data_IF_290538086615
#
_entry.id   IF_290538086615
#
_cell.length_a   1.000
_cell.length_b   1.000
_cell.length_c   1.000
_cell.angle_alpha   90.00
_cell.angle_beta   90.00
_cell.angle_gamma   90.00
#
_symmetry.space_group_name_H-M   'P 1'
#
loop_
_entity.id
_entity.type
_entity.pdbx_description
1 polymer ?
#
# COMPACT_ATOMS: atom_id res chain seq x y z
N UNK A 1 0.05 -34.64 8.68
CA UNK A 1 0.20 -34.95 7.20
C UNK A 1 -0.81 -35.47 6.31
N UNK A 2 -1.81 -36.60 6.81
CA UNK A 2 -2.90 -37.10 6.24
C UNK A 2 -3.97 -36.29 6.43
N UNK A 3 -4.38 -35.07 6.98
CA UNK A 3 -5.47 -33.95 6.91
C UNK A 3 -5.29 -33.12 5.76
N UNK A 4 -3.39 -32.66 5.87
CA UNK A 4 -2.85 -32.10 5.22
C UNK A 4 -3.27 -32.69 3.43
N UNK A 5 -3.18 -33.75 3.39
CA UNK A 5 -3.16 -34.33 2.00
C UNK A 5 -5.09 -34.60 1.75
N UNK A 6 -5.80 -34.63 2.47
CA UNK A 6 -7.15 -34.50 2.62
C UNK A 6 -7.84 -33.14 2.00
N UNK A 7 -7.25 -32.31 2.35
CA UNK A 7 -7.59 -30.63 1.97
C UNK A 7 -7.43 -30.62 0.63
N UNK A 8 -5.78 -31.19 0.91
CA UNK A 8 -5.39 -30.40 -0.81
C UNK A 8 -5.91 -31.07 -1.61
N UNK A 9 -6.77 -32.79 -1.86
CA UNK A 9 -7.26 -33.20 -2.59
C UNK A 9 -8.69 -32.82 -2.89
N UNK A 10 -9.18 -32.26 -1.77
CA UNK A 10 -10.78 -31.46 -1.80
C UNK A 10 -10.88 -30.99 -2.70
N UNK A 11 -12.34 -31.35 -3.60
CA UNK A 11 -13.16 -30.39 -4.42
C UNK A 11 -13.70 -28.73 -3.66
N UNK A 12 -13.59 -28.69 -2.93
CA UNK A 12 -14.48 -27.89 -2.26
C UNK A 12 -13.26 -27.18 -1.68
N UNK A 13 -13.34 -25.28 -2.11
CA UNK A 13 -12.35 -24.65 -2.83
C UNK A 13 -12.39 -23.81 -1.37
N UNK A 14 -13.45 -23.38 -0.45
CA UNK A 14 -13.36 -23.11 0.75
C UNK A 14 -12.28 -23.95 1.97
N UNK A 15 -12.52 -25.13 1.87
CA UNK A 15 -11.89 -25.83 2.69
C UNK A 15 -10.39 -25.82 1.87
N UNK A 16 -10.06 -26.80 0.89
CA UNK A 16 -9.12 -26.26 0.63
C UNK A 16 -7.73 -25.29 0.38
N UNK A 17 -8.47 -24.49 0.77
CA UNK A 17 -7.70 -22.86 1.24
C UNK A 17 -7.59 -22.48 2.04
N UNK A 18 -8.73 -23.06 3.61
CA UNK A 18 -9.36 -22.67 4.55
C UNK A 18 -9.57 -21.55 4.71
N UNK A 19 -10.53 -21.28 3.55
CA UNK A 19 -11.50 -19.66 3.07
C UNK A 19 -12.85 -19.84 3.87
N UNK A 20 -13.00 -19.03 4.82
CA UNK A 20 -14.78 -19.11 4.97
C UNK A 20 -15.65 -18.98 3.40
N UNK A 21 -16.86 -19.72 3.84
CA UNK A 21 -17.61 -19.81 2.44
C UNK A 21 -18.28 -18.98 1.52
N UNK A 22 -18.32 -17.86 2.16
CA UNK A 22 -18.39 -16.24 2.16
C UNK A 22 -17.59 -15.67 0.61
N UNK A 23 -16.39 -15.44 1.60
CA UNK A 23 -15.16 -15.45 0.95
C UNK A 23 -14.90 -15.96 -0.18
N UNK A 24 -14.63 -17.24 -0.17
CA UNK A 24 -14.44 -18.27 -1.27
C UNK A 24 -15.72 -17.74 -2.50
N UNK A 25 -17.04 -17.65 -2.32
CA UNK A 25 -18.21 -17.34 -3.53
C UNK A 25 -17.43 -16.01 -3.86
N UNK A 26 -17.18 -15.00 -3.18
CA UNK A 26 -16.94 -13.83 -3.90
C UNK A 26 -15.92 -13.70 -4.25
N UNK A 27 -14.33 -14.05 -4.82
CA UNK A 27 -13.41 -14.26 -5.22
C UNK A 27 -13.41 -14.74 -6.55
N UNK A 28 -14.71 -16.25 -6.22
CA UNK A 28 -14.69 -16.79 -7.29
C UNK A 28 -15.84 -15.75 -8.19
N UNK A 29 -16.54 -15.12 -8.06
CA UNK A 29 -17.42 -14.36 -8.44
C UNK A 29 -17.05 -13.10 -9.07
N UNK A 30 -15.88 -12.74 -8.65
CA UNK A 30 -15.14 -11.76 -8.70
C UNK A 30 -14.16 -11.82 -9.66
N UNK A 31 -12.95 -13.04 -9.66
CA UNK A 31 -11.92 -13.72 -10.38
C UNK A 31 -11.81 -14.92 -11.36
N UNK A 32 -13.38 -15.66 -10.81
CA UNK A 32 -13.30 -16.63 -11.64
C UNK A 32 -12.37 -17.82 -10.86
N UNK A 33 -13.10 -18.69 -10.70
CA UNK A 33 -12.10 -20.33 -10.06
C UNK A 33 -11.14 -20.42 -10.41
N UNK A 34 -10.62 -19.93 -11.47
CA UNK A 34 -8.73 -20.41 -11.76
C UNK A 34 -7.92 -19.06 -11.23
N UNK A 35 -8.93 -17.46 -11.44
CA UNK A 35 -7.57 -16.47 -10.67
C UNK A 35 -7.83 -16.78 -9.56
N UNK A 36 -8.98 -17.34 -8.61
CA UNK A 36 -9.26 -17.54 -7.26
C UNK A 36 -8.50 -18.34 -6.04
N UNK A 37 -8.63 -19.64 -7.00
CA UNK A 37 -7.64 -20.77 -6.78
C UNK A 37 -5.94 -20.58 -6.61
N UNK A 38 -5.09 -19.20 -7.55
CA UNK A 38 -4.31 -18.56 -7.84
C UNK A 38 -4.14 -18.02 -6.79
N UNK A 39 -4.94 -16.91 -6.23
CA UNK A 39 -4.80 -15.90 -4.95
C UNK A 39 -5.11 -16.61 -3.79
N UNK A 40 -5.55 -17.73 -3.41
CA UNK A 40 -5.94 -18.75 -2.32
C UNK A 40 -4.91 -19.37 -1.99
N UNK A 41 -3.90 -20.30 -3.02
CA UNK A 41 -2.47 -20.64 -2.81
C UNK A 41 -1.59 -19.68 -2.54
N UNK A 42 -1.72 -18.87 -3.23
CA UNK A 42 -0.57 -17.39 -2.91
C UNK A 42 -0.81 -17.62 -1.29
N UNK A 43 -2.12 -17.20 -0.82
CA UNK A 43 -2.18 -16.70 0.94
C UNK A 43 -1.90 -18.06 1.75
N UNK A 44 -1.68 -19.14 1.64
CA UNK A 44 -0.88 -20.07 2.30
C UNK A 44 0.25 -20.24 2.37
N UNK A 45 0.74 -19.61 0.88
CA UNK A 45 2.61 -19.49 1.47
C UNK A 45 3.07 -18.44 2.45
N UNK A 46 4.41 -18.74 2.77
CA UNK A 46 4.97 -17.46 3.49
C UNK A 46 5.28 -16.03 2.57
N UNK A 47 4.81 -14.81 3.24
CA UNK A 47 4.93 -14.11 2.67
C UNK A 47 6.04 -13.27 2.45
N UNK A 48 7.03 -12.97 1.65
CA UNK A 48 8.30 -12.64 1.47
C UNK A 48 8.38 -11.21 2.20
N UNK A 49 9.44 -11.21 2.97
CA UNK A 49 9.91 -10.03 3.56
C UNK A 49 11.01 -8.74 2.32
N UNK A 50 9.88 -8.39 1.87
CA UNK A 50 10.27 -7.33 1.23
C UNK A 50 10.97 -6.01 1.75
N UNK A 51 11.84 -5.08 1.66
CA UNK A 51 12.86 -3.98 2.28
C UNK A 51 13.13 -2.99 0.59
N UNK A 52 12.66 -1.98 1.20
CA UNK A 52 13.20 -0.64 0.98
C UNK A 52 14.31 -0.26 1.01
N UNK A 53 15.08 0.10 0.55
CA UNK A 53 16.54 0.98 0.14
C UNK A 53 16.21 2.50 0.49
N UNK A 54 16.68 2.86 1.13
CA UNK A 54 16.60 4.79 1.56
C UNK A 54 18.16 5.04 0.58
N UNK A 55 17.47 5.47 -0.25
CA UNK A 55 18.19 5.60 -1.33
C UNK A 55 18.93 6.86 -0.92
N UNK A 56 18.27 7.75 -0.33
CA UNK A 56 18.68 9.27 0.12
C UNK A 56 19.71 8.91 1.21
N UNK A 57 19.62 7.98 2.38
CA UNK A 57 20.62 7.61 3.23
C UNK A 57 21.87 6.77 2.23
N UNK A 58 21.48 5.98 1.28
CA UNK A 58 23.03 5.25 0.72
C UNK A 58 23.55 6.09 0.12
N UNK A 59 22.89 7.45 -1.00
CA UNK A 59 24.07 8.14 -1.36
C UNK A 59 24.28 9.21 -0.23
N UNK A 60 24.11 9.31 0.50
CA UNK A 60 24.83 10.13 1.63
C UNK A 60 25.73 9.97 2.21
N UNK A 61 25.42 8.28 2.50
CA UNK A 61 27.10 7.23 3.04
C UNK A 61 28.07 7.37 1.87
N UNK A 62 27.48 7.86 0.78
CA UNK A 62 29.28 7.28 -0.49
C UNK A 62 28.71 6.17 -0.97
N UNK A 63 27.39 5.11 -1.20
CA UNK A 63 27.20 4.39 -1.64
C UNK A 63 27.92 3.11 -1.34
N UNK A 64 27.58 3.13 -0.24
CA UNK A 64 28.61 1.43 0.57
C UNK A 64 28.83 0.42 -0.29
N UNK A 65 29.67 -0.48 -0.44
CA UNK A 65 29.82 -1.84 -1.26
C UNK A 65 29.01 -2.99 -0.54
N UNK A 66 28.56 -3.75 -0.85
CA UNK A 66 27.79 -5.05 -0.16
C UNK A 66 26.77 -4.59 0.59
N UNK A 67 26.14 -3.53 0.76
CA UNK A 67 24.60 -3.26 0.94
C UNK A 67 23.39 -4.01 0.69
N UNK A 68 23.53 -4.25 -0.48
CA UNK A 68 22.82 -5.35 -1.26
C UNK A 68 23.00 -6.74 -1.07
N UNK A 69 24.39 -6.97 -0.83
CA UNK A 69 24.70 -8.38 -0.77
C UNK A 69 23.56 -9.38 -0.01
N UNK A 70 23.09 -10.28 -0.45
CA UNK A 70 21.72 -11.44 -0.26
C UNK A 70 20.74 -11.00 -0.41
N UNK A 71 20.51 -9.73 -1.54
CA UNK A 71 19.10 -9.39 -1.16
C UNK A 71 19.19 -9.16 -3.00
N UNK A 72 17.51 -9.94 -3.29
CA UNK A 72 17.25 -10.03 -4.61
C UNK A 72 16.51 -9.18 -5.32
N UNK A 73 16.91 -7.93 -5.96
CA UNK A 73 16.02 -6.70 -6.44
C UNK A 73 14.96 -7.10 -7.27
N UNK A 74 13.80 -6.36 -6.70
CA UNK A 74 12.43 -6.04 -7.38
C UNK A 74 12.55 -5.73 -8.92
N UNK A 75 12.27 -6.01 -9.84
CA UNK A 75 12.26 -5.81 -11.15
C UNK A 75 11.61 -4.63 -11.24
N UNK A 76 9.99 -4.45 -10.71
CA UNK A 76 9.02 -3.88 -11.21
C UNK A 76 9.46 -2.18 -9.68
N UNK A 77 10.15 -2.30 -8.65
CA UNK A 77 10.78 -1.53 -8.70
C UNK A 77 12.11 -1.56 -7.73
N UNK A 78 12.99 -0.34 -8.63
CA UNK A 78 14.86 -0.26 -8.17
C UNK A 78 15.05 -0.44 -6.77
N UNK A 79 14.60 0.08 -6.16
CA UNK A 79 14.53 0.45 -4.74
C UNK A 79 13.91 -0.75 -3.24
N UNK A 80 13.14 -1.68 -4.12
CA UNK A 80 12.80 -2.67 -3.58
C UNK A 80 13.39 -4.12 -3.38
N UNK A 81 13.91 -4.81 -2.55
CA UNK A 81 14.26 -5.90 -2.44
C UNK A 81 14.09 -7.05 -1.67
N UNK A 82 13.66 -7.93 -1.92
CA UNK A 82 13.44 -9.37 -1.54
C UNK A 82 15.00 -9.96 -0.45
N UNK A 83 14.32 -10.27 0.96
CA UNK A 83 15.27 -11.34 1.87
C UNK A 83 15.00 -12.40 1.66
N UNK A 84 15.40 -13.11 0.61
CA UNK A 84 14.90 -14.64 0.43
C UNK A 84 15.09 -15.72 1.78
N UNK A 85 16.24 -15.15 2.13
CA UNK A 85 16.92 -15.65 3.49
C UNK A 85 16.71 -15.20 4.87
N UNK A 86 15.94 -14.52 4.50
CA UNK A 86 15.15 -13.26 5.98
C UNK A 86 15.77 -12.58 6.50
N UNK A 87 16.02 -12.30 7.84
CA UNK A 87 16.93 -11.37 8.16
C UNK A 87 17.85 -11.92 8.94
N UNK A 88 19.30 -11.64 7.72
CA UNK A 88 20.40 -12.07 8.05
C UNK A 88 21.07 -11.09 9.17
N UNK A 89 22.36 -11.54 9.81
CA UNK A 89 22.93 -9.97 10.80
C UNK A 89 23.21 -9.12 10.08
N UNK A 90 23.75 -8.82 8.72
CA UNK A 90 24.12 -7.67 8.06
C UNK A 90 22.68 -7.21 7.83
N UNK A 91 21.80 -7.66 7.52
CA UNK A 91 20.14 -6.89 7.19
C UNK A 91 19.78 -6.22 7.89
N UNK A 92 19.67 -6.95 9.59
CA UNK A 92 19.23 -6.28 10.59
C UNK A 92 20.28 -5.32 10.82
N UNK A 93 21.31 -5.09 11.34
CA UNK A 93 22.13 -4.00 11.16
C UNK A 93 21.89 -2.99 10.21
N UNK A 94 21.37 -3.04 8.86
CA UNK A 94 21.30 -2.34 8.10
C UNK A 94 19.56 -1.37 8.13
N UNK A 95 19.04 -2.64 8.98
CA UNK A 95 17.57 -1.88 9.21
C UNK A 95 17.86 -1.20 10.18
N UNK A 96 18.82 -1.40 11.25
CA UNK A 96 18.71 -0.70 12.28
C UNK A 96 19.21 0.76 12.37
N UNK A 97 20.09 0.96 11.19
CA UNK A 97 20.85 1.75 10.62
C UNK A 97 19.74 2.77 10.31
N UNK A 98 18.49 2.37 10.15
CA UNK A 98 17.91 3.04 8.68
C UNK A 98 18.51 2.92 6.81
N UNK A 99 19.62 2.43 6.83
CA UNK A 99 19.82 2.31 5.56
C UNK A 99 18.57 1.27 4.48
N UNK A 100 17.65 0.38 5.42
CA UNK A 100 16.85 0.07 4.32
C UNK A 100 15.09 0.15 5.58
N UNK A 101 14.07 0.14 4.92
CA UNK A 101 12.82 0.05 5.85
C UNK A 101 11.55 -1.39 5.19
N UNK A 102 11.17 -1.78 6.05
CA UNK A 102 10.09 -2.83 5.83
C UNK A 102 9.09 -2.22 5.03
N UNK A 103 8.41 -2.52 4.02
CA UNK A 103 7.64 -2.02 3.00
C UNK A 103 7.80 -3.03 1.46
N UNK A 104 6.48 -3.32 1.84
CA UNK A 104 5.48 -4.99 0.69
C UNK A 104 5.98 -4.05 -0.66
N UNK A 105 6.02 -4.53 -1.83
CA UNK A 105 6.47 -3.94 -3.20
C UNK A 105 4.58 -3.10 -3.75
N UNK A 106 4.00 -3.82 -3.55
CA UNK A 106 2.42 -3.10 -3.86
C UNK A 106 2.30 -1.65 -3.16
N UNK A 107 3.19 -1.56 -2.17
CA UNK A 107 2.78 -0.36 -1.06
C UNK A 107 3.85 0.89 -1.81
N UNK A 108 5.19 -0.31 -2.24
CA UNK A 108 6.25 0.81 -2.94
C UNK A 108 6.12 1.24 -4.37
N UNK A 109 5.29 0.23 -5.14
CA UNK A 109 4.26 0.93 -6.37
C UNK A 109 3.40 1.63 -6.39
N UNK A 110 2.61 1.55 -5.35
CA UNK A 110 1.68 2.86 -5.18
C UNK A 110 2.17 4.24 -5.12
N UNK A 111 3.72 4.53 -3.91
CA UNK A 111 4.39 5.37 -3.84
C UNK A 111 4.91 6.17 -5.35
N UNK A 112 5.18 5.24 -6.19
CA UNK A 112 5.63 5.22 -7.18
C UNK A 112 5.12 6.14 -8.34
N UNK A 113 3.91 5.19 -8.39
CA UNK A 113 2.87 5.68 -8.97
C UNK A 113 2.28 7.49 -8.81
N UNK A 114 2.15 7.51 -7.49
CA UNK A 114 1.52 8.74 -6.92
C UNK A 114 3.28 9.94 -6.99
N UNK A 115 4.09 9.49 -7.82
CA UNK A 115 5.92 10.12 -8.19
C UNK A 115 5.56 11.32 -7.44
N UNK A 116 6.04 11.26 -5.19
CA UNK A 116 6.30 12.59 -5.00
C UNK A 116 7.53 13.21 -5.76
N UNK A 117 7.40 14.44 -5.38
CA UNK A 117 8.99 15.18 -5.76
C UNK A 117 9.79 16.12 -5.02
N UNK A 118 10.78 16.33 -5.22
CA UNK A 118 11.14 17.63 -4.41
C UNK A 118 10.62 18.88 -3.99
N UNK A 119 10.69 19.15 -2.90
CA UNK A 119 9.80 20.52 -2.71
C UNK A 119 9.01 20.43 -2.17
N UNK A 120 7.98 19.37 -2.67
CA UNK A 120 6.55 18.94 -2.26
C UNK A 120 5.77 18.83 -0.82
N UNK A 121 4.90 19.64 -0.69
CA UNK A 121 4.21 19.63 0.56
C UNK A 121 3.21 18.30 0.04
N UNK A 122 3.49 16.93 1.19
CA UNK A 122 2.39 15.97 1.01
C UNK A 122 2.08 15.61 2.58
N UNK A 123 0.81 15.35 2.07
CA UNK A 123 -0.06 14.84 3.45
C UNK A 123 -0.51 12.81 3.32
N UNK A 124 0.07 12.48 4.22
CA UNK A 124 -0.51 10.88 4.54
C UNK A 124 -1.47 10.53 5.83
N UNK A 125 -2.33 10.69 5.06
CA UNK A 125 -3.67 10.43 6.36
C UNK A 125 -4.01 9.28 7.18
N UNK A 126 -3.81 8.35 7.05
CA UNK A 126 -3.85 7.08 8.04
C UNK A 126 -2.16 6.46 7.69
N UNK A 127 -1.04 7.18 7.72
CA UNK A 127 0.37 6.79 7.72
C UNK A 127 1.08 5.76 8.42
N UNK A 128 0.49 4.98 9.59
CA UNK A 128 1.36 4.21 9.76
C UNK A 128 1.23 3.01 9.94
N UNK A 129 2.49 2.62 9.50
CA UNK A 129 3.63 2.57 10.18
C UNK A 129 4.44 3.47 9.49
N UNK A 130 4.54 3.86 8.71
CA UNK A 130 4.76 5.28 8.01
C UNK A 130 5.55 4.81 6.85
N UNK A 131 5.69 3.61 6.30
CA UNK A 131 6.31 3.00 4.96
C UNK A 131 6.20 3.88 4.01
N UNK A 132 4.52 4.83 3.46
CA UNK A 132 4.57 5.43 2.41
C UNK A 132 4.85 6.98 2.34
N UNK A 133 5.12 7.28 3.93
CA UNK A 133 5.66 8.63 4.08
C UNK A 133 6.95 8.39 4.11
N UNK A 134 8.01 7.57 4.04
CA UNK A 134 9.11 7.25 4.07
C UNK A 134 9.67 7.11 2.57
N UNK A 135 9.01 6.03 2.09
CA UNK A 135 9.25 6.11 0.80
C UNK A 135 8.59 7.66 -0.39
N UNK A 136 8.08 8.15 -0.17
CA UNK A 136 7.62 9.25 -0.62
C UNK A 136 9.08 10.61 -0.15
N UNK A 137 9.73 10.66 0.89
CA UNK A 137 10.62 11.21 1.68
C UNK A 137 11.62 11.15 1.07
N UNK A 138 12.13 9.68 0.68
CA UNK A 138 13.13 9.18 -0.32
C UNK A 138 12.75 9.77 -1.49
N UNK A 139 11.60 9.60 -2.28
CA UNK A 139 11.57 9.71 -3.77
C UNK A 139 11.82 11.74 -3.51
N UNK A 140 11.43 12.34 -2.45
CA UNK A 140 11.56 13.71 -2.62
C UNK A 140 13.27 13.97 -1.81
N UNK A 141 13.93 13.46 -1.69
CA UNK A 141 15.07 12.99 -1.30
C UNK A 141 15.33 14.07 0.04
N UNK A 142 14.64 14.06 0.97
CA UNK A 142 14.22 14.62 2.14
C UNK A 142 13.94 16.00 1.76
N UNK A 143 14.03 16.84 0.42
CA UNK A 143 13.44 17.79 0.22
C UNK A 143 11.83 18.15 0.02
N UNK A 144 11.38 19.24 0.95
CA UNK A 144 9.87 19.43 0.78
C UNK A 144 9.51 18.93 2.64
N UNK A 145 7.91 18.69 2.57
CA UNK A 145 7.69 18.64 3.72
C UNK A 145 6.49 17.79 3.71
N UNK A 146 6.63 16.36 4.59
CA UNK A 146 5.39 15.54 4.85
C UNK A 146 4.82 15.59 6.10
N UNK A 147 3.60 15.48 6.25
CA UNK A 147 2.76 15.47 7.54
C UNK A 147 2.04 13.83 7.18
N UNK A 148 2.75 13.11 8.30
CA UNK A 148 2.44 11.38 8.58
C UNK A 148 1.32 11.49 9.51
N UNK A 149 0.14 11.86 9.42
CA UNK A 149 -1.33 11.65 10.06
C UNK A 149 -1.95 10.27 10.88
N UNK A 150 -1.93 10.16 11.65
CA UNK A 150 -2.48 8.71 12.66
C UNK A 150 -3.62 8.62 13.49
N UNK A 151 -4.68 8.44 13.42
CA UNK A 151 -5.41 8.18 14.78
C UNK A 151 -5.08 7.48 15.61
N UNK A 152 -4.23 6.55 16.05
CA UNK A 152 -3.67 6.08 16.83
C UNK A 152 -2.21 6.70 17.58
N UNK A 153 -2.21 7.27 18.95
CA UNK A 153 -0.87 7.75 19.40
C UNK A 153 -0.22 6.52 19.64
N UNK A 154 0.17 5.65 19.97
CA UNK A 154 0.93 4.58 19.47
C UNK A 154 1.39 4.58 18.53
N UNK A 155 0.84 4.39 17.80
CA UNK A 155 1.22 4.34 15.94
C UNK A 155 1.98 5.63 15.41
N UNK A 156 1.40 6.36 16.35
CA UNK A 156 2.43 7.86 15.79
C UNK A 156 3.95 7.90 16.67
N UNK A 157 3.80 7.28 17.47
CA UNK A 157 5.71 7.16 18.60
C UNK A 157 6.11 6.27 17.54
N UNK A 158 5.48 5.12 16.95
CA UNK A 158 6.24 3.97 15.80
C UNK A 158 7.02 4.86 14.93
N UNK A 159 5.87 5.60 13.96
CA UNK A 159 6.24 6.25 13.25
C UNK A 159 7.15 7.36 13.26
N UNK A 160 7.82 8.06 14.92
CA UNK A 160 8.50 8.92 15.17
C UNK A 160 9.94 8.29 15.19
N UNK A 161 10.05 6.67 16.13
CA UNK A 161 11.07 6.39 15.98
C UNK A 161 11.56 5.70 14.53
N UNK A 162 10.75 5.30 13.33
CA UNK A 162 10.79 4.97 12.23
C UNK A 162 11.78 6.15 11.31
N UNK A 163 10.72 7.37 11.75
CA UNK A 163 11.74 8.63 10.84
C UNK A 163 12.96 9.27 11.29
N UNK A 164 13.08 9.17 12.82
CA UNK A 164 14.72 9.47 13.19
C UNK A 164 15.32 8.39 13.10
N UNK A 165 14.93 6.92 12.87
CA UNK A 165 15.94 5.84 12.53
C UNK A 165 16.30 5.98 11.15
N UNK A 166 15.16 6.58 10.14
CA UNK A 166 15.96 6.60 8.85
C UNK A 166 16.61 7.77 8.27
N UNK A 167 16.03 8.86 9.30
CA UNK A 167 16.87 10.43 9.15
C UNK A 167 16.09 11.00 8.30
N UNK A 168 14.68 10.82 8.58
CA UNK A 168 13.98 11.86 7.47
C UNK A 168 13.36 12.56 8.46
N UNK A 169 13.70 12.93 9.64
CA UNK A 169 12.98 13.95 10.88
C UNK A 169 13.13 15.48 10.33
N UNK A 170 14.07 15.79 8.86
CA UNK A 170 14.03 17.45 8.92
C UNK A 170 12.79 17.62 7.85
N UNK A 171 12.05 16.32 7.54
CA UNK A 171 11.12 16.45 6.57
C UNK A 171 9.54 16.34 6.65
N UNK A 172 9.81 14.68 7.45
CA UNK A 172 8.61 13.92 7.84
C UNK A 172 8.14 14.43 9.07
N UNK A 173 6.81 14.95 9.52
CA UNK A 173 6.89 15.30 10.84
C UNK A 173 4.94 14.41 11.29
N UNK A 174 5.33 13.36 11.57
CA UNK A 174 4.23 12.63 12.38
C UNK A 174 3.49 13.35 13.30
N UNK A 175 2.17 13.04 13.22
CA UNK A 175 1.09 13.84 13.86
C UNK A 175 -0.26 13.08 14.00
N UNK A 176 -0.54 13.18 15.33
CA UNK A 176 -1.95 12.50 15.74
C UNK A 176 -3.21 13.29 15.13
N UNK A 177 -3.70 12.64 14.46
CA UNK A 177 -4.99 13.25 14.01
C UNK A 177 -5.71 12.13 13.43
N UNK A 178 -7.30 12.48 13.64
CA UNK A 178 -8.54 11.99 12.75
C UNK A 178 -8.99 12.29 11.35
N UNK A 179 -8.75 11.24 10.45
CA UNK A 179 -8.95 11.73 8.74
C UNK A 179 -10.54 11.70 9.06
N UNK A 180 -11.21 11.33 9.31
CA UNK A 180 -12.81 11.41 9.34
C UNK A 180 -13.04 13.19 10.33
N UNK A 181 -12.34 13.92 10.75
CA UNK A 181 -12.91 14.99 11.47
C UNK A 181 -11.50 16.41 9.94
N UNK A 182 -12.30 17.19 9.69
CA UNK A 182 -12.05 17.70 8.54
C UNK A 182 -10.54 18.83 9.11
N UNK A 183 -9.78 19.36 8.53
CA UNK A 183 -9.15 20.42 9.40
C UNK A 183 -8.64 21.73 8.51
N UNK A 184 -9.34 22.91 8.55
CA UNK A 184 -10.03 23.89 7.90
C UNK A 184 -8.18 24.36 7.33
N UNK A 185 -6.81 24.03 8.18
CA UNK A 185 -6.15 24.62 8.14
C UNK A 185 -4.88 23.90 7.04
N UNK A 186 -5.73 22.82 6.55
CA UNK A 186 -5.57 21.67 5.59
C UNK A 186 -6.28 22.29 4.24
N UNK A 187 -6.91 22.58 4.59
CA UNK A 187 -7.76 22.84 3.19
C UNK A 187 -6.91 23.31 1.73
N UNK A 188 -6.88 22.73 0.49
CA UNK A 188 -5.95 23.05 -0.29
C UNK A 188 -4.45 22.90 -0.22
N UNK A 189 -3.65 22.74 0.91
CA UNK A 189 -2.86 22.84 1.33
C UNK A 189 -1.64 22.48 0.75
N UNK A 190 -1.72 20.45 -0.18
CA UNK A 190 -1.00 19.96 -0.24
C UNK A 190 -1.09 19.55 -2.00
N UNK A 191 0.41 19.29 -2.53
CA UNK A 191 0.65 18.44 -3.35
C UNK A 191 0.23 17.41 -3.76
N UNK A 192 0.78 16.35 -2.94
CA UNK A 192 0.23 15.08 -3.15
C UNK A 192 -0.45 14.66 -1.40
N UNK A 193 -1.69 14.43 -1.70
CA UNK A 193 -2.29 13.51 -0.32
C UNK A 193 -2.34 12.16 -0.69
N UNK A 194 -2.01 11.15 -0.03
CA UNK A 194 -1.75 10.01 0.10
C UNK A 194 -3.09 9.34 1.42
N UNK A 195 -3.90 8.72 0.87
CA UNK A 195 -4.84 8.22 1.33
C UNK A 195 -5.08 6.83 1.30
N UNK A 196 -4.05 6.12 2.10
CA UNK A 196 -3.56 4.52 2.17
C UNK A 196 -4.91 4.23 3.68
N UNK A 197 -6.04 4.16 2.92
CA UNK A 197 -7.55 3.94 3.75
C UNK A 197 -7.49 2.21 4.71
N UNK A 198 -7.45 2.64 5.89
CA UNK A 198 -8.34 1.21 6.79
C UNK A 198 -9.31 0.29 5.81
N UNK A 199 -8.77 -0.61 5.70
CA UNK A 199 -9.61 -1.57 4.70
C UNK A 199 -9.72 -3.10 5.24
N UNK A 200 -10.69 -3.86 4.50
CA UNK A 200 -10.98 -5.16 5.17
C UNK A 200 -9.34 -5.81 5.12
N UNK A 201 -8.39 -6.03 4.43
CA UNK A 201 -7.24 -6.54 4.72
C UNK A 201 -7.39 -7.72 3.57
N UNK A 202 -8.02 -7.83 2.96
CA UNK A 202 -8.15 -9.44 1.89
C UNK A 202 -7.16 -9.21 1.29
N UNK A 203 -6.26 -8.68 0.54
CA UNK A 203 -5.13 -8.83 -0.20
C UNK A 203 -3.94 -9.00 0.96
N UNK A 204 -4.09 -9.18 1.89
CA UNK A 204 -2.58 -8.95 2.75
C UNK A 204 -2.71 -10.68 3.76
N UNK A 205 -3.35 -11.96 3.68
CA UNK A 205 -4.07 -12.61 4.38
C UNK A 205 -2.48 -13.82 4.75
N UNK A 206 -1.57 -13.63 3.57
CA UNK A 206 -0.50 -14.49 3.78
C UNK A 206 0.52 -13.72 5.02
N UNK A 207 -0.12 -12.57 5.17
CA UNK A 207 0.52 -11.88 6.63
C UNK A 207 -0.20 -12.14 7.84
N UNK A 208 -1.68 -11.73 7.63
CA UNK A 208 -2.52 -11.64 8.46
C UNK A 208 -3.56 -12.69 8.06
N UNK A 209 -4.02 -14.05 8.62
CA UNK A 209 -4.61 -15.07 8.40
C UNK A 209 -5.93 -15.19 9.13
N UNK A 210 -5.62 -14.57 10.00
CA UNK A 210 -6.71 -13.95 11.21
C UNK A 210 -8.02 -13.11 10.60
N UNK A 211 -7.59 -12.81 9.58
CA UNK A 211 -8.50 -11.46 8.99
C UNK A 211 -9.75 -12.22 8.69
N UNK A 212 -9.53 -13.33 7.73
CA UNK A 212 -10.71 -13.75 7.09
C UNK A 212 -11.38 -14.45 8.22
N UNK A 213 -11.19 -14.85 9.86
CA UNK A 213 -11.96 -15.42 10.84
C UNK A 213 -12.36 -14.49 11.36
N UNK A 214 -12.26 -13.17 11.29
CA UNK A 214 -13.26 -12.36 11.86
C UNK A 214 -13.80 -11.37 11.06
N UNK A 215 -13.83 -11.10 9.79
CA UNK A 215 -14.94 -10.46 9.00
C UNK A 215 -15.69 -11.49 8.57
N UNK A 216 -16.54 -10.34 7.98
CA UNK A 216 -18.06 -10.50 7.63
C UNK A 216 -18.27 -9.33 6.47
N UNK A 217 -19.80 -9.90 5.58
CA UNK A 217 -19.59 -9.23 4.15
C UNK A 217 -19.79 -7.94 4.56
N UNK A 218 -20.68 -7.85 6.13
CA UNK A 218 -21.35 -6.43 6.00
C UNK A 218 -20.03 -5.21 6.43
N UNK A 219 -18.94 -6.04 7.59
CA UNK A 219 -18.11 -4.98 7.74
C UNK A 219 -17.79 -4.51 6.34
N UNK A 220 -17.40 -4.95 5.15
CA UNK A 220 -17.11 -4.57 3.44
C UNK A 220 -17.80 -2.90 3.32
N UNK A 221 -18.60 -3.44 3.33
CA UNK A 221 -19.70 -2.08 3.32
C UNK A 221 -19.71 -0.78 4.33
N UNK A 222 -19.50 -1.42 5.38
CA UNK A 222 -18.68 -0.17 6.61
C UNK A 222 -17.88 0.24 6.49
N UNK A 223 -16.74 -0.64 6.14
CA UNK A 223 -15.15 -0.06 5.64
C UNK A 223 -15.30 1.26 4.41
N UNK A 224 -16.17 0.75 3.30
CA UNK A 224 -16.58 1.42 2.15
C UNK A 224 -16.87 2.84 2.88
N UNK A 225 -17.88 2.79 3.26
CA UNK A 225 -18.55 4.22 3.78
C UNK A 225 -17.47 4.69 4.96
N UNK A 226 -16.82 4.81 5.62
CA UNK A 226 -15.91 4.95 6.40
C UNK A 226 -15.08 5.82 5.55
N UNK A 227 -14.27 5.04 4.84
CA UNK A 227 -13.73 5.50 3.63
C UNK A 227 -13.53 6.65 2.64
N UNK A 228 -15.36 6.23 2.68
CA UNK A 228 -15.51 8.03 1.40
C UNK A 228 -15.98 9.23 2.41
N UNK A 229 -16.08 8.53 3.55
CA UNK A 229 -15.75 9.80 4.51
C UNK A 229 -14.42 10.56 4.80
N UNK A 230 -13.51 9.19 4.62
CA UNK A 230 -12.44 10.40 4.92
C UNK A 230 -11.54 10.68 3.06
N UNK A 231 -12.00 10.30 2.23
CA UNK A 231 -11.77 10.65 0.86
C UNK A 231 -12.53 11.76 0.79
N UNK A 232 -13.84 12.06 1.32
CA UNK A 232 -14.43 14.02 1.16
C UNK A 232 -13.47 14.82 2.01
N UNK A 233 -12.44 14.55 3.11
CA UNK A 233 -11.53 15.17 3.37
C UNK A 233 -10.05 15.58 2.74
N UNK A 234 -10.13 13.91 2.09
CA UNK A 234 -8.68 13.71 1.01
C UNK A 234 -8.63 14.79 0.00
N UNK A 235 -10.13 14.88 -1.09
CA UNK A 235 -10.01 15.54 -1.59
C UNK A 235 -10.24 17.19 -1.63
N UNK A 236 -10.34 17.39 -0.45
CA UNK A 236 -10.09 19.00 -0.24
C UNK A 236 -9.12 19.42 0.26
N UNK A 237 -7.73 18.81 0.47
CA UNK A 237 -6.52 18.74 0.77
C UNK A 237 -5.78 18.93 -0.19
N UNK A 238 -5.84 18.86 -1.52
CA UNK A 238 -5.29 18.84 -2.78
C UNK A 238 -5.28 19.93 -2.82
N UNK A 239 -4.34 20.64 -3.35
CA UNK A 239 -4.38 21.85 -3.95
C UNK A 239 -5.12 21.82 -5.69
N UNK A 240 -5.06 22.82 -6.28
CA UNK A 240 -5.06 22.69 -7.41
C UNK A 240 -3.88 22.69 -8.06
N UNK A 241 -3.92 21.89 -9.26
CA UNK A 241 -2.57 21.01 -9.89
C UNK A 241 -2.43 20.08 -8.93
N UNK A 242 -2.86 19.48 -7.84
CA UNK A 242 -2.03 18.51 -6.95
C UNK A 242 -2.73 16.88 -7.54
N UNK A 243 -2.30 16.29 -6.67
CA UNK A 243 -2.97 15.12 -6.89
C UNK A 243 -3.19 14.10 -5.43
N UNK A 244 -4.24 12.87 -5.64
CA UNK A 244 -4.87 12.47 -4.67
C UNK A 244 -4.30 11.16 -5.15
N UNK A 245 -3.24 10.53 -4.11
CA UNK A 245 -3.38 8.42 -4.08
C UNK A 245 -4.25 7.91 -3.16
N UNK A 246 -5.16 7.07 -3.73
CA UNK A 246 -5.94 6.30 -3.01
C UNK A 246 -5.62 4.48 -3.02
N UNK A 247 -5.37 4.46 -2.14
CA UNK A 247 -4.70 2.81 -2.09
C UNK A 247 -6.04 2.13 -1.26
N UNK A 248 -5.68 0.77 -1.02
CA UNK A 248 -6.00 -0.33 0.11
C UNK A 248 -5.24 -1.80 -0.27
N UNK A 249 -4.80 -2.27 0.99
CA UNK A 249 -4.60 -3.47 1.25
C UNK A 249 -5.83 -4.59 0.72
N UNK A 250 -6.90 -4.36 -0.29
CA UNK A 250 -7.65 -5.60 -0.25
C UNK A 250 -7.78 -5.94 -1.28
N UNK A 251 -9.13 -6.90 -1.80
CA UNK A 251 -9.07 -6.84 -2.97
C UNK A 251 -10.72 -6.61 -3.25
N UNK A 252 -11.42 -6.36 -2.81
CA UNK A 252 -12.62 -5.78 -2.63
C UNK A 252 -13.22 -4.95 -3.85
N UNK A 253 -14.16 -5.17 -4.32
CA UNK A 253 -14.43 -4.18 -5.69
C UNK A 253 -15.27 -2.88 -4.48
N UNK A 254 -16.03 -3.21 -3.48
CA UNK A 254 -16.72 -1.89 -3.07
C UNK A 254 -15.90 -1.12 -2.80
N UNK A 255 -14.25 -2.20 -1.82
CA UNK A 255 -13.40 -0.70 -1.57
C UNK A 255 -12.43 0.00 -2.73
N UNK A 256 -12.37 -0.93 -3.68
CA UNK A 256 -11.01 -0.48 -4.41
C UNK A 256 -11.77 0.03 -5.63
N UNK A 257 -12.81 -0.69 -6.60
CA UNK A 257 -12.82 0.21 -8.26
C UNK A 257 -14.62 1.08 -7.92
N UNK A 258 -15.11 0.81 -6.88
CA UNK A 258 -16.12 1.42 -6.97
C UNK A 258 -16.12 2.35 -6.11
N UNK A 259 -15.36 2.71 -5.19
CA UNK A 259 -14.61 3.92 -4.67
C UNK A 259 -14.01 5.00 -5.58
N UNK A 260 -13.43 4.54 -6.15
CA UNK A 260 -11.92 5.35 -7.60
C UNK A 260 -13.26 5.59 -8.45
N UNK A 261 -14.38 4.68 -8.92
CA UNK A 261 -15.47 5.85 -9.42
C UNK A 261 -16.42 6.30 -8.54
N UNK A 262 -16.11 5.96 -7.61
CA UNK A 262 -17.15 7.27 -6.88
C UNK A 262 -16.37 8.62 -6.76
N UNK A 263 -14.68 8.74 -6.40
CA UNK A 263 -14.02 9.76 -6.61
C UNK A 263 -14.18 10.63 -8.07
N UNK A 264 -14.54 9.92 -8.77
CA UNK A 264 -14.41 10.33 -10.53
C UNK A 264 -15.95 10.59 -11.23
N UNK A 265 -16.46 10.28 -10.01
CA UNK A 265 -18.22 10.52 -10.43
C UNK A 265 -18.69 12.11 -9.45
N UNK A 266 -17.93 12.11 -8.69
CA UNK A 266 -18.46 12.91 -7.60
C UNK A 266 -17.61 14.89 -7.50
N UNK A 267 -16.38 14.18 -7.76
CA UNK A 267 -15.07 15.40 -7.81
C UNK A 267 -15.14 15.59 -9.25
N UNK A 268 -15.94 16.43 -10.05
CA UNK A 268 -15.56 16.61 -11.25
C UNK A 268 -13.68 17.48 -11.93
N UNK A 269 -13.08 18.03 -11.13
CA UNK A 269 -12.03 18.47 -10.94
C UNK A 269 -10.85 17.76 -11.00
N UNK A 270 -11.05 16.07 -10.30
CA UNK A 270 -10.34 15.25 -10.28
C UNK A 270 -10.16 14.42 -11.62
N UNK A 271 -9.32 14.32 -12.40
CA UNK A 271 -9.56 13.65 -13.29
C UNK A 271 -8.51 12.38 -12.68
N UNK A 272 -8.36 10.91 -13.40
CA UNK A 272 -8.10 9.46 -13.06
C UNK A 272 -6.52 9.71 -13.89
N UNK A 273 -5.48 9.22 -13.43
CA UNK A 273 -4.11 8.84 -13.83
C UNK A 273 -4.34 7.53 -14.59
N UNK A 274 -3.26 7.21 -15.68
CA UNK A 274 -3.19 5.79 -15.75
C UNK A 274 -2.21 5.65 -15.10
N UNK A 275 -2.18 4.69 -14.06
CA UNK A 275 -1.37 3.56 -13.38
C UNK A 275 -0.59 2.82 -13.53
N UNK A 276 -1.01 2.17 -14.77
CA UNK A 276 -0.59 0.74 -15.64
C UNK A 276 0.50 1.62 -16.06
N UNK A 277 0.62 2.84 -17.08
CA UNK A 277 1.58 3.64 -18.25
C UNK A 277 2.24 4.05 -17.32
N UNK A 278 1.78 4.95 -15.48
CA UNK A 278 2.91 5.07 -15.04
C UNK A 278 3.82 4.38 -14.17
N UNK A 279 3.51 2.87 -13.81
CA UNK A 279 4.20 2.25 -13.71
C UNK A 279 5.07 1.25 -14.72
N UNK A 280 4.49 1.31 -15.91
CA UNK A 280 5.10 0.39 -17.09
C UNK A 280 4.49 -1.13 -16.70
N UNK A 281 3.37 -1.18 -16.19
CA UNK A 281 2.62 -2.52 -16.12
C UNK A 281 1.94 -2.95 -16.86
N UNK A 282 1.63 -4.39 -17.11
CA UNK A 282 0.44 -4.84 -18.10
C UNK A 282 -0.49 -5.72 -17.76
N UNK A 283 -1.35 -5.84 -18.53
CA UNK A 283 -2.57 -7.11 -18.19
C UNK A 283 -1.84 -8.57 -17.55
N UNK A 284 -0.68 -8.33 -17.56
CA UNK A 284 -0.33 -9.91 -17.39
C UNK A 284 0.46 -9.81 -15.82
N UNK A 285 0.63 -8.68 -15.07
CA UNK A 285 1.41 -8.23 -14.06
C UNK A 285 0.26 -7.77 -12.80
N UNK A 286 -1.12 -6.80 -13.69
CA UNK A 286 -1.94 -6.47 -13.12
C UNK A 286 -3.04 -5.97 -13.71
N UNK A 287 -4.22 -6.69 -12.59
CA UNK A 287 -5.51 -6.18 -13.24
C UNK A 287 -5.90 -4.39 -13.89
N UNK A 288 -5.76 -4.34 -15.02
CA UNK A 288 -6.46 -3.01 -15.25
C UNK A 288 -7.65 -2.95 -15.18
N UNK A 289 -7.65 -1.71 -13.82
CA UNK A 289 -9.13 -1.27 -13.72
C UNK A 289 -9.75 0.24 -14.27
N UNK A 290 -11.21 -0.17 -13.89
CA UNK A 290 -11.80 1.81 -14.05
C UNK A 290 -10.61 2.70 -13.88
N UNK A 291 -11.44 3.76 -14.62
CA UNK A 291 -10.60 5.12 -13.98
C UNK A 291 -8.76 5.34 -13.76
N UNK A 292 -8.48 4.32 -14.87
CA UNK A 292 -6.80 4.24 -15.01
C UNK A 292 -6.18 3.27 -13.49
N UNK A 293 -6.71 2.95 -12.94
CA UNK A 293 -6.66 2.51 -11.39
C UNK A 293 -5.67 1.34 -11.86
N UNK A 294 -5.31 0.69 -10.81
CA UNK A 294 -4.48 -1.24 -10.91
C UNK A 294 -5.26 -1.86 -9.48
N UNK A 295 -5.28 -2.91 -9.86
CA UNK A 295 -5.00 -4.05 -8.49
C UNK A 295 -3.59 -5.14 -8.63
N UNK A 296 -3.07 -4.97 -7.52
CA UNK A 296 -1.95 -6.00 -7.89
C UNK A 296 -3.19 -7.46 -7.47
N UNK A 297 -2.56 -8.62 -7.66
CA UNK A 297 -3.18 -9.53 -7.40
C UNK A 297 -1.57 -10.62 -6.65
N UNK A 298 -1.61 -10.87 -6.39
CA UNK A 298 -0.59 -11.90 -5.46
C UNK A 298 -0.09 -13.00 -6.49
N UNK A 299 -1.39 -13.50 -6.92
CA UNK A 299 -1.05 -14.36 -8.17
C UNK A 299 0.24 -14.41 -8.96
N UNK A 300 0.30 -12.78 -9.22
CA UNK A 300 0.82 -12.15 -10.73
C UNK A 300 2.29 -11.85 -10.60
N UNK A 301 1.84 -11.09 -9.27
CA UNK A 301 3.20 -10.13 -8.76
C UNK A 301 3.52 -10.96 -7.22
N UNK A 302 4.86 -10.78 -6.62
CA UNK A 302 5.27 -11.22 -5.27
C UNK A 302 5.12 -10.10 -4.52
N UNK A 303 4.15 -9.90 -4.53
CA UNK A 303 3.49 -8.66 -3.23
C UNK A 303 2.37 -9.13 -3.04
N UNK A 304 1.61 -8.20 -1.77
CA UNK A 304 0.56 -7.85 -1.36
C UNK A 304 -0.36 -7.99 -2.25
N UNK A 305 -1.66 -8.52 -2.09
CA UNK A 305 -2.56 -7.77 -2.64
C UNK A 305 -3.13 -6.67 -2.60
N UNK A 306 -3.32 -5.98 -3.24
CA UNK A 306 -3.34 -3.73 -3.08
C UNK A 306 -4.18 -3.46 -4.73
N UNK A 307 -4.90 -2.15 -4.23
CA UNK A 307 -5.44 -1.35 -5.33
C UNK A 307 -4.76 0.24 -4.72
N UNK A 308 -4.68 0.65 -6.61
CA UNK A 308 -3.57 1.82 -6.77
C UNK A 308 -4.44 2.75 -7.55
N UNK A 309 -4.87 3.67 -7.09
CA UNK A 309 -5.80 5.02 -8.09
C UNK A 309 -4.82 6.16 -7.38
N UNK A 310 -5.01 6.76 -8.92
CA UNK A 310 -3.86 8.46 -8.42
C UNK A 310 -5.05 9.51 -9.31
N UNK A 311 -5.19 10.33 -8.85
CA UNK A 311 -6.14 11.52 -9.47
C UNK A 311 -5.19 12.57 -9.35
N UNK A 312 -5.75 13.62 -10.36
CA UNK A 312 -4.90 14.74 -10.67
C UNK A 312 -5.90 16.28 -10.69
N UNK A 313 -5.93 17.07 -9.54
CA UNK A 313 -7.18 18.25 -9.44
C UNK A 313 -6.25 19.21 -10.87
N UNK A 314 -7.18 19.44 -10.75
CA UNK A 314 -7.57 20.35 -12.13
C UNK A 314 -6.59 21.58 -11.30
N UNK A 315 -6.26 22.81 -12.30
CA UNK A 315 -5.64 23.93 -11.65
C UNK A 315 -6.70 25.01 -11.43
#
# INVERSE_FOLDING_TARGET
>A
DEIRAELDESQDFALRYALPPWLAERFTAQFGREESEKIAAHFLEPAPLTLRLNRTKFIAAGEPAGVTEGLTQSPYAPDSFIAEEGLTEPVRQQLAEGMFFVQDLSSSLAVQAARPRPGERVLDLCAAPGGKSLAAADCMRGEGSIVSADLSPQKVERMRENVARTGFSGCVRPLQSDAGVFRPDWEEAFDLVIADLPCSGLGVLSRKPDIKLRLCEEDIISLRDLQRRFLENAVRYVRPGGRLLYSTCTLTEEEDEANAAWIAAKFHDFTPVDVAAALSLDGSEALLCPAGAVKILPSRLPADGFFISVFRKAE
#
